data_IF_823720852665
#
_entry.id   IF_823720852665
#
_cell.length_a   1.000
_cell.length_b   1.000
_cell.length_c   1.000
_cell.angle_alpha   90.00
_cell.angle_beta   90.00
_cell.angle_gamma   90.00
#
_symmetry.space_group_name_H-M   'P 1'
#
loop_
_entity.id
_entity.type
_entity.pdbx_description
1 polymer ?
#
# COMPACT_ATOMS: atom_id res chain seq x y z
N UNK A 1 7.72 25.39 10.05
CA UNK A 1 8.23 24.31 10.54
C UNK A 1 8.41 23.15 9.51
N UNK A 2 9.70 22.04 9.76
CA UNK A 2 10.26 21.74 8.60
C UNK A 2 9.62 20.05 8.87
N UNK A 3 9.15 19.28 7.74
CA UNK A 3 8.17 17.87 8.03
C UNK A 3 9.15 17.29 7.65
N UNK A 4 9.31 16.08 8.25
CA UNK A 4 10.34 15.22 8.08
C UNK A 4 9.46 13.57 6.72
N UNK A 5 9.82 13.49 6.05
CA UNK A 5 8.93 12.13 5.39
C UNK A 5 9.85 11.09 5.32
N UNK A 6 9.27 9.93 5.32
CA UNK A 6 9.90 8.50 5.68
C UNK A 6 8.93 7.64 4.25
N UNK A 7 9.90 7.12 3.16
CA UNK A 7 9.16 6.51 2.56
C UNK A 7 9.77 4.99 2.83
N UNK A 8 8.72 3.94 2.91
CA UNK A 8 8.70 2.78 2.99
C UNK A 8 8.35 2.23 2.01
N UNK A 9 9.21 1.07 1.17
CA UNK A 9 8.79 0.06 0.36
C UNK A 9 8.09 -1.09 1.20
N UNK A 10 7.15 -1.42 0.48
CA UNK A 10 6.47 -2.67 0.72
C UNK A 10 7.63 -3.95 0.80
N UNK A 11 7.31 -4.90 1.78
CA UNK A 11 7.64 -6.36 2.06
C UNK A 11 7.56 -6.62 0.58
N UNK A 12 8.72 -8.37 0.87
CA UNK A 12 8.48 -9.18 -0.74
C UNK A 12 7.14 -9.67 -0.51
N UNK A 13 6.28 -9.69 -1.53
CA UNK A 13 5.42 -9.89 -2.00
C UNK A 13 5.36 -11.13 -2.63
N UNK A 14 3.51 -12.07 -3.20
CA UNK A 14 4.01 -13.17 -4.04
C UNK A 14 4.52 -13.01 -5.13
N UNK A 15 4.24 -11.68 -5.99
CA UNK A 15 4.35 -11.61 -7.27
C UNK A 15 5.90 -11.57 -7.46
N UNK A 16 6.92 -10.93 -6.65
CA UNK A 16 7.82 -10.59 -6.44
C UNK A 16 8.30 -11.89 -6.58
N UNK A 17 8.45 -13.00 -5.88
CA UNK A 17 9.13 -14.42 -6.25
C UNK A 17 8.43 -14.96 -7.05
N UNK A 18 7.25 -15.48 -7.27
CA UNK A 18 6.56 -16.01 -8.59
C UNK A 18 7.23 -15.24 -9.66
N UNK A 19 7.63 -14.40 -9.95
CA UNK A 19 8.19 -13.84 -11.04
C UNK A 19 9.41 -14.84 -11.76
N UNK A 20 10.22 -14.75 -10.75
CA UNK A 20 11.33 -15.63 -11.00
C UNK A 20 10.87 -17.16 -11.46
N UNK A 21 9.36 -17.71 -11.30
CA UNK A 21 8.97 -19.44 -12.15
C UNK A 21 8.56 -18.65 -13.52
N UNK A 22 7.78 -18.10 -13.51
CA UNK A 22 6.69 -17.41 -14.64
C UNK A 22 7.15 -16.60 -15.80
N UNK A 23 7.79 -15.40 -14.83
CA UNK A 23 8.34 -13.76 -15.37
C UNK A 23 7.03 -13.43 -15.11
N UNK A 24 6.69 -12.45 -16.08
CA UNK A 24 6.02 -10.89 -16.32
C UNK A 24 4.64 -11.43 -16.00
N UNK A 25 3.92 -12.86 -16.44
CA UNK A 25 3.03 -13.49 -16.55
C UNK A 25 2.51 -13.07 -15.10
N UNK A 26 3.06 -13.69 -14.04
CA UNK A 26 2.74 -13.14 -12.59
C UNK A 26 1.47 -11.92 -12.59
N UNK A 27 1.92 -10.74 -13.10
CA UNK A 27 1.35 -9.36 -12.63
C UNK A 27 -0.18 -9.32 -13.73
N UNK A 28 0.08 -10.21 -14.59
CA UNK A 28 -1.44 -10.76 -15.31
C UNK A 28 -2.23 -11.38 -14.47
N UNK A 29 -1.45 -12.47 -13.76
CA UNK A 29 -2.56 -13.61 -13.52
C UNK A 29 -3.25 -12.91 -12.21
N UNK A 30 -2.35 -12.60 -11.27
CA UNK A 30 -2.48 -12.49 -9.57
C UNK A 30 -2.69 -11.02 -9.15
N UNK A 31 -4.24 -11.10 -9.15
CA UNK A 31 -4.53 -9.52 -8.59
C UNK A 31 -3.88 -9.52 -7.04
N UNK A 32 -3.35 -8.12 -6.86
CA UNK A 32 -3.69 -7.75 -5.37
C UNK A 32 -3.10 -8.62 -4.49
N UNK A 33 -1.27 -9.02 -4.71
CA UNK A 33 -0.76 -10.01 -4.04
C UNK A 33 -0.60 -9.93 -2.97
N UNK A 34 -0.57 -10.59 -1.72
CA UNK A 34 -0.17 -10.30 -0.33
C UNK A 34 1.36 -10.38 -0.41
N UNK A 35 1.90 -9.82 1.50
CA UNK A 35 3.15 -10.64 1.29
C UNK A 35 3.38 -11.94 1.18
N UNK A 36 5.14 -12.50 0.92
CA UNK A 36 5.25 -13.85 1.43
C UNK A 36 5.29 -13.36 3.05
N UNK A 37 5.39 -14.85 3.50
CA UNK A 37 6.26 -14.80 5.34
C UNK A 37 7.52 -14.04 5.25
N UNK A 38 8.38 -14.23 4.33
CA UNK A 38 9.59 -13.45 4.24
C UNK A 38 9.54 -11.78 4.29
N UNK A 39 8.35 -11.67 3.03
CA UNK A 39 7.39 -10.14 3.82
C UNK A 39 7.02 -9.60 5.19
N UNK A 40 6.43 -10.42 5.55
CA UNK A 40 5.80 -9.68 6.81
C UNK A 40 7.09 -9.88 8.02
N UNK A 41 8.18 -11.17 7.58
CA UNK A 41 9.15 -11.23 8.76
C UNK A 41 9.55 -9.66 8.65
N UNK A 42 10.17 -8.99 7.29
CA UNK A 42 11.02 -7.52 6.84
C UNK A 42 10.35 -6.69 7.42
N UNK A 43 8.66 -7.04 7.31
CA UNK A 43 8.10 -5.60 7.84
C UNK A 43 8.02 -5.60 9.37
N UNK A 44 7.86 -6.77 9.85
CA UNK A 44 7.72 -6.95 11.31
C UNK A 44 9.49 -6.28 11.94
N UNK A 45 10.22 -6.64 11.11
CA UNK A 45 11.92 -6.97 11.71
C UNK A 45 12.14 -4.94 11.54
N UNK A 46 11.67 -4.37 10.53
CA UNK A 46 11.78 -2.59 10.32
C UNK A 46 10.85 -2.36 11.71
N UNK A 47 9.94 -2.84 12.28
CA UNK A 47 8.98 -2.20 13.17
C UNK A 47 9.35 -2.71 14.69
N UNK A 48 10.02 -3.27 14.31
CA UNK A 48 11.07 -3.10 15.97
C UNK A 48 12.22 -2.71 16.14
N UNK A 49 12.97 -2.37 14.67
CA UNK A 49 14.02 -1.58 14.91
C UNK A 49 13.81 -0.09 15.22
N UNK A 50 15.48 0.43 15.97
CA UNK A 50 15.40 1.63 16.12
C UNK A 50 15.54 2.80 14.59
N UNK A 51 14.72 2.56 13.94
CA UNK A 51 15.17 3.22 13.05
C UNK A 51 14.78 5.00 13.58
N UNK A 52 15.40 5.92 12.94
CA UNK A 52 15.60 7.36 13.24
C UNK A 52 13.96 7.83 12.94
N UNK A 53 13.31 8.18 13.73
CA UNK A 53 11.63 8.57 13.32
C UNK A 53 10.04 8.17 13.73
N UNK A 54 10.39 6.71 14.36
CA UNK A 54 9.64 5.72 14.50
C UNK A 54 9.06 6.43 15.43
N UNK A 55 9.57 6.58 16.26
CA UNK A 55 8.86 7.23 17.69
C UNK A 55 7.97 8.80 17.41
N UNK A 56 8.60 9.56 16.30
CA UNK A 56 7.79 10.78 15.96
C UNK A 56 6.94 10.75 14.72
N UNK A 57 6.22 9.66 14.25
CA UNK A 57 5.58 9.69 13.26
C UNK A 57 4.05 10.07 14.10
N UNK A 58 3.60 11.27 12.90
CA UNK A 58 2.01 11.64 13.46
C UNK A 58 1.40 11.54 12.38
N UNK A 59 1.47 10.73 11.18
CA UNK A 59 0.70 10.09 10.49
C UNK A 59 1.11 9.08 9.41
N UNK A 60 0.54 8.29 9.36
CA UNK A 60 0.62 7.09 7.61
C UNK A 60 -0.09 7.47 7.17
N UNK A 61 0.62 7.79 6.07
CA UNK A 61 -0.47 7.46 4.58
C UNK A 61 0.09 5.94 3.95
N UNK A 62 -1.16 5.30 3.28
CA UNK A 62 -0.43 3.97 2.60
C UNK A 62 -1.33 3.77 1.44
N UNK A 63 -0.94 2.94 0.67
CA UNK A 63 -1.96 2.61 -0.78
C UNK A 63 -2.36 1.76 -0.01
N UNK A 64 -3.69 1.77 -0.61
CA UNK A 64 -4.33 0.81 -0.51
C UNK A 64 -4.27 -0.82 -1.18
N UNK A 65 -3.47 -1.01 -1.67
CA UNK A 65 -2.90 -2.06 -2.12
C UNK A 65 -2.78 -3.18 -0.86
N UNK A 66 -3.01 -4.64 -0.89
CA UNK A 66 -2.81 -5.74 -0.01
C UNK A 66 -1.87 -5.50 0.25
N UNK A 67 -0.48 -5.44 -0.19
CA UNK A 67 0.86 -5.95 0.46
C UNK A 67 1.22 -4.41 0.88
N UNK A 68 0.61 -3.50 0.84
CA UNK A 68 1.22 -2.06 1.22
C UNK A 68 0.52 -1.97 2.77
N UNK A 69 -0.98 -2.33 3.18
CA UNK A 69 -1.76 -2.34 4.23
C UNK A 69 -1.37 -2.99 4.46
N UNK A 70 -0.55 -4.82 4.86
CA UNK A 70 -0.01 -5.67 5.41
C UNK A 70 1.47 -5.18 5.24
N UNK A 71 1.99 -4.22 5.02
CA UNK A 71 3.66 -3.82 5.69
C UNK A 71 3.31 -2.91 6.22
N UNK A 72 2.00 -1.92 6.34
CA UNK A 72 1.96 -0.58 7.47
C UNK A 72 1.65 -1.46 8.58
N UNK A 73 0.92 -2.54 8.57
CA UNK A 73 0.45 -3.06 9.79
C UNK A 73 1.00 -4.17 10.75
N UNK A 74 1.99 -4.24 10.19
CA UNK A 74 3.04 -5.40 10.48
C UNK A 74 4.32 -4.14 10.90
N UNK A 75 4.61 -2.95 10.73
CA UNK A 75 5.51 -1.86 11.20
C UNK A 75 5.09 -1.46 12.41
N UNK A 76 4.09 -0.98 12.31
CA UNK A 76 3.09 -0.09 13.23
C UNK A 76 2.08 -0.87 14.50
N UNK A 77 1.92 -1.75 14.17
CA UNK A 77 0.86 -2.69 15.04
C UNK A 77 1.39 -4.35 15.30
N UNK A 78 1.35 -4.12 16.76
CA UNK A 78 2.16 -5.73 17.13
C UNK A 78 1.48 -6.62 16.60
N UNK A 79 -0.10 -6.84 17.18
CA UNK A 79 -1.08 -7.29 16.54
C UNK A 79 -2.00 -7.12 15.83
N UNK A 80 -2.78 -7.67 14.49
CA UNK A 80 -3.49 -7.25 13.59
C UNK A 80 -4.77 -6.87 14.22
N UNK A 81 -5.25 -6.35 15.47
CA UNK A 81 -6.17 -5.58 15.76
C UNK A 81 -5.42 -4.49 16.87
N UNK A 82 -4.43 -4.80 17.00
CA UNK A 82 -3.83 -3.29 17.56
C UNK A 82 -4.24 -1.83 16.80
N UNK A 83 -4.47 -0.96 17.77
CA UNK A 83 -4.45 0.49 16.89
C UNK A 83 -3.11 0.95 17.00
N UNK A 84 -2.60 1.49 15.55
CA UNK A 84 -1.27 1.73 15.47
C UNK A 84 -0.74 3.26 16.21
N UNK A 85 0.32 3.75 16.50
CA UNK A 85 0.39 4.79 17.48
C UNK A 85 0.22 6.34 16.57
N UNK A 86 -0.53 6.19 15.40
CA UNK A 86 -0.51 7.21 15.07
C UNK A 86 -1.68 7.23 13.71
N UNK A 87 -2.73 8.17 13.61
CA UNK A 87 -3.77 7.71 12.26
C UNK A 87 -2.67 7.21 11.10
N UNK A 88 -3.31 6.00 10.43
CA UNK A 88 -3.38 5.49 9.42
C UNK A 88 -3.90 5.38 7.88
N UNK A 89 -4.15 6.53 7.16
CA UNK A 89 -5.09 7.02 6.47
C UNK A 89 -4.56 6.26 4.75
N UNK A 90 -5.28 5.65 4.23
CA UNK A 90 -5.81 5.07 3.08
C UNK A 90 -5.89 6.15 1.75
N UNK A 91 -4.90 6.22 0.57
CA UNK A 91 -5.37 6.76 -0.26
C UNK A 91 -4.92 6.13 -1.36
N UNK A 92 -6.03 6.28 -2.18
CA UNK A 92 -5.80 5.71 -4.08
C UNK A 92 -4.45 6.63 -4.53
N UNK A 93 -4.49 7.79 -4.74
CA UNK A 93 -3.43 8.88 -4.94
C UNK A 93 -1.87 8.56 -4.81
N UNK A 94 -1.56 7.32 -3.88
CA UNK A 94 -0.60 6.68 -3.84
C UNK A 94 -0.07 4.96 -3.95
N UNK A 95 -1.30 4.72 -4.40
CA UNK A 95 -1.00 3.20 -5.58
C UNK A 95 0.24 3.22 -6.34
N UNK A 96 0.65 2.17 -6.67
CA UNK A 96 1.60 1.67 -7.68
C UNK A 96 1.61 2.53 -8.79
N UNK A 97 2.69 2.64 -9.73
CA UNK A 97 2.68 3.17 -10.89
C UNK A 97 3.21 2.14 -11.95
N UNK A 98 2.77 2.03 -12.77
CA UNK A 98 1.65 2.33 -13.71
C UNK A 98 0.98 1.22 -13.12
N UNK A 99 -0.83 2.02 -12.92
CA UNK A 99 -1.86 1.39 -13.15
C UNK A 99 -2.04 1.00 -14.54
N UNK A 100 -3.43 0.08 -14.11
CA UNK A 100 -3.60 -0.52 -15.62
C UNK A 100 -2.49 -1.91 -15.97
N UNK A 101 -3.27 -3.10 -16.85
CA UNK A 101 -3.02 -4.27 -17.41
C UNK A 101 -3.02 -5.34 -16.31
N UNK A 102 -1.89 -4.84 -15.01
CA UNK A 102 -1.03 -5.36 -14.20
C UNK A 102 -2.11 -5.75 -12.98
N UNK A 103 -3.04 -7.15 -12.78
CA UNK A 103 -3.60 -7.57 -11.93
C UNK A 103 -2.92 -6.70 -10.63
N UNK A 104 -1.89 -7.43 -10.57
CA UNK A 104 -1.23 -7.16 -9.04
C UNK A 104 -1.11 -5.62 -8.73
N UNK A 105 -1.54 -4.49 -9.03
CA UNK A 105 -1.14 -3.51 -8.98
C UNK A 105 -2.85 -2.81 -8.67
N UNK A 106 -4.11 -4.12 -9.33
CA UNK A 106 -5.34 -3.85 -8.88
C UNK A 106 -5.68 -4.10 -7.81
N UNK A 107 -6.26 -3.34 -6.73
CA UNK A 107 -6.93 -3.36 -5.40
C UNK A 107 -8.19 -3.84 -5.27
N UNK A 108 -8.33 -4.71 -4.47
CA UNK A 108 -9.75 -5.58 -4.49
C UNK A 108 -10.87 -4.01 -3.83
N UNK A 109 -12.00 -4.25 -3.10
CA UNK A 109 -13.28 -3.83 -2.47
C UNK A 109 -12.75 -3.33 -1.21
N UNK A 110 -13.07 -1.59 -1.18
CA UNK A 110 -12.59 -1.36 -0.04
C UNK A 110 -13.45 -1.89 1.13
N UNK A 111 -14.46 -2.11 1.13
CA UNK A 111 -15.57 -3.33 2.03
C UNK A 111 -15.17 -4.10 2.13
N UNK A 112 -14.07 -5.07 1.28
CA UNK A 112 -13.24 -6.64 2.00
C UNK A 112 -12.01 -5.79 3.00
N UNK A 113 -11.53 -4.54 2.75
CA UNK A 113 -10.41 -4.15 3.49
C UNK A 113 -10.65 -3.53 4.93
N UNK A 114 -11.67 -2.60 4.98
CA UNK A 114 -12.37 -2.38 6.01
C UNK A 114 -12.51 -3.04 7.16
N UNK A 115 -13.03 -4.65 6.42
CA UNK A 115 -13.31 -5.44 7.44
C UNK A 115 -11.70 -6.30 8.26
N UNK A 116 -11.02 -6.58 7.12
CA UNK A 116 -9.97 -7.10 7.35
C UNK A 116 -8.29 -6.06 8.15
N UNK A 117 -8.71 -4.39 8.10
CA UNK A 117 -7.70 -3.54 8.28
C UNK A 117 -8.91 -2.26 9.26
N UNK A 118 -9.03 -3.13 10.11
CA UNK A 118 -10.41 -2.08 10.91
C UNK A 118 -9.37 -0.76 11.10
N UNK A 119 -8.22 -0.61 11.72
CA UNK A 119 -7.53 0.44 11.93
C UNK A 119 -6.70 1.24 10.95
N UNK A 120 -7.57 1.14 9.91
CA UNK A 120 -6.72 2.10 8.43
C UNK A 120 -8.08 3.01 8.44
N UNK A 121 -8.30 4.19 8.09
CA UNK A 121 -9.11 5.27 7.83
C UNK A 121 -8.95 5.39 6.11
N UNK A 122 -10.05 4.21 5.73
CA UNK A 122 -10.51 4.81 3.92
C UNK A 122 -11.48 5.77 3.60
N UNK A 123 -11.85 6.52 4.48
CA UNK A 123 -12.61 7.60 4.28
C UNK A 123 -12.44 8.71 3.09
N UNK A 124 -11.15 8.35 2.67
CA UNK A 124 -10.34 9.51 1.97
C UNK A 124 -10.64 8.67 0.49
N UNK A 125 -11.02 7.39 0.18
CA UNK A 125 -11.28 6.92 -0.91
C UNK A 125 -12.86 6.52 -1.70
N UNK A 126 -13.16 6.71 -2.29
CA UNK A 126 -14.01 7.60 -2.72
C UNK A 126 -15.11 6.35 -3.39
N UNK A 127 -14.23 5.79 -4.10
CA UNK A 127 -14.81 4.35 -4.82
C UNK A 127 -14.18 3.19 -3.95
N UNK A 128 -15.56 2.31 -3.73
CA UNK A 128 -15.19 0.94 -3.62
C UNK A 128 -14.16 0.15 -4.55
N UNK A 129 -14.61 0.06 -5.58
CA UNK A 129 -13.36 -0.86 -6.48
C UNK A 129 -12.46 0.49 -7.40
N UNK A 130 -11.49 -0.71 -7.31
CA UNK A 130 -10.29 0.55 -7.78
C UNK A 130 -10.54 1.47 -9.30
N UNK A 131 -10.77 2.83 -9.09
CA UNK A 131 -11.29 3.26 -10.31
C UNK A 131 -10.24 3.74 -11.19
N UNK A 132 -8.84 3.57 -10.84
CA UNK A 132 -7.27 3.51 -11.69
C UNK A 132 -6.82 2.78 -12.83
N UNK A 133 -7.47 1.33 -12.27
CA UNK A 133 -6.93 -0.51 -12.73
C UNK A 133 -7.94 0.05 -13.95
N UNK A 134 -7.10 -0.37 -15.56
CA UNK A 134 -7.99 -0.85 -16.82
C UNK A 134 -7.35 -1.58 -17.31
N UNK A 135 -8.31 -2.63 -18.12
CA UNK A 135 -7.69 -3.55 -18.75
C UNK A 135 -6.69 -3.80 -20.24
N UNK A 136 -6.89 -2.74 -20.33
CA UNK A 136 -6.47 -2.41 -21.86
C UNK A 136 -5.52 -1.22 -22.11
N UNK A 137 -5.45 -0.33 -21.03
CA UNK A 137 -4.56 0.95 -20.89
C UNK A 137 -3.62 0.35 -19.56
N UNK A 138 -2.10 1.56 -19.79
CA UNK A 138 -1.52 1.41 -18.52
C UNK A 138 -1.43 2.98 -18.32
N UNK A 139 -1.67 3.20 -16.82
CA UNK A 139 -1.36 4.96 -16.72
C UNK A 139 -0.45 5.49 -17.37
N UNK A 140 -0.59 7.06 -18.02
CA UNK A 140 0.08 7.80 -18.15
C UNK A 140 0.94 8.58 -17.24
N UNK A 141 2.37 9.25 -17.44
CA UNK A 141 2.56 10.44 -16.43
C UNK A 141 1.74 11.46 -16.11
N UNK A 142 0.79 11.65 -16.81
CA UNK A 142 -0.07 12.97 -16.89
C UNK A 142 -1.32 12.07 -16.12
N UNK A 143 -1.37 10.95 -16.36
CA UNK A 143 -2.51 10.79 -15.43
C UNK A 143 -2.24 10.40 -14.03
N UNK A 144 -0.93 10.09 -13.99
CA UNK A 144 -0.22 9.94 -12.32
C UNK A 144 0.10 11.40 -11.98
N UNK A 145 0.46 12.29 -12.33
CA UNK A 145 0.60 14.08 -12.00
C UNK A 145 -0.96 14.47 -11.47
N UNK A 146 -2.18 14.17 -12.39
CA UNK A 146 -3.62 14.46 -11.73
C UNK A 146 -3.64 13.61 -10.45
N UNK A 147 -3.05 12.75 -10.35
CA UNK A 147 -3.55 11.74 -9.37
C UNK A 147 -2.69 11.99 -8.13
N UNK A 148 -1.63 12.47 -8.24
CA UNK A 148 -0.63 12.67 -7.40
C UNK A 148 -1.08 14.41 -6.67
N UNK A 149 -1.43 15.30 -7.72
CA UNK A 149 -1.78 16.98 -6.68
C UNK A 149 -3.07 15.99 -5.82
N UNK A 150 -3.30 15.24 -5.59
CA UNK A 150 -4.53 14.73 -4.25
C UNK A 150 -3.41 14.59 -3.16
N UNK A 151 -2.80 14.57 -3.24
CA UNK A 151 -1.75 14.25 -2.22
C UNK A 151 -1.40 15.86 -1.55
N UNK A 152 -1.07 16.58 -2.14
CA UNK A 152 -0.47 18.07 -1.58
C UNK A 152 -1.71 18.26 -0.57
N UNK A 153 -3.18 18.10 -0.67
CA UNK A 153 -4.35 18.35 0.46
C UNK A 153 -3.58 18.12 1.70
N UNK A 154 -2.75 17.31 2.08
CA UNK A 154 -2.85 16.38 2.83
C UNK A 154 -1.12 17.05 3.57
N UNK A 155 -0.99 18.34 3.54
CA UNK A 155 0.18 19.60 4.28
C UNK A 155 -0.34 20.00 5.40
#
# INVERSE_FOLDING_TARGET
MSKNIYCIRHGEALHNVLFWDIGEHVYLLYRDTPLTATGVKQAQQLGNSDWKGKEKIDLVIVSPLLRTLQTATNIFCKNPDDKPPCPMIALDCVMEYPQGLDQCNRRKSIKEYKYCFPHVDFSQIEYDEDPFWKRYEKETIEHLNVRLEKMKQFR
#
